data_IF_588723068024
#
_entry.id   IF_588723068024
#
_cell.length_a   1.000
_cell.length_b   1.000
_cell.length_c   1.000
_cell.angle_alpha   90.00
_cell.angle_beta   90.00
_cell.angle_gamma   90.00
#
_symmetry.space_group_name_H-M   'P 1'
#
loop_
_entity.id
_entity.type
_entity.pdbx_description
1 polymer ?
#
# COMPACT_ATOMS: atom_id res chain seq x y z
N UNK A 1 -29.40 -57.90 46.23
CA UNK A 1 -29.29 -57.53 44.40
C UNK A 1 -29.24 -56.19 45.23
N UNK A 2 -28.10 -55.55 44.44
CA UNK A 2 -27.65 -53.92 44.69
C UNK A 2 -27.73 -53.54 43.14
N UNK A 3 -27.93 -52.48 42.73
CA UNK A 3 -28.34 -51.67 41.90
C UNK A 3 -27.43 -50.74 41.68
N UNK A 4 -26.38 -50.57 41.15
CA UNK A 4 -25.28 -50.02 40.90
C UNK A 4 -25.66 -48.83 39.77
N UNK A 5 -26.05 -47.14 40.33
CA UNK A 5 -26.62 -46.19 39.29
C UNK A 5 -24.96 -46.12 38.55
N UNK A 6 -24.87 -46.31 37.41
CA UNK A 6 -23.68 -45.18 36.47
C UNK A 6 -23.98 -43.92 36.35
N UNK A 7 -23.54 -42.86 37.06
CA UNK A 7 -23.82 -41.69 36.63
C UNK A 7 -22.84 -41.10 34.95
N UNK A 8 -23.40 -41.00 34.20
CA UNK A 8 -22.74 -40.56 33.25
C UNK A 8 -22.50 -38.93 33.28
N UNK A 9 -21.05 -38.82 33.13
CA UNK A 9 -20.45 -37.11 33.16
C UNK A 9 -20.86 -36.88 32.04
N UNK A 10 -21.25 -35.90 31.35
CA UNK A 10 -21.20 -35.21 30.35
C UNK A 10 -20.00 -34.26 30.45
N UNK A 11 -19.13 -34.53 29.64
CA UNK A 11 -17.76 -33.54 29.23
C UNK A 11 -18.60 -32.93 28.52
N UNK A 12 -18.88 -31.41 28.64
CA UNK A 12 -18.96 -30.53 27.71
C UNK A 12 -17.34 -30.13 27.06
N UNK A 13 -17.04 -31.04 26.06
CA UNK A 13 -16.15 -29.90 25.20
C UNK A 13 -16.35 -28.59 24.84
N UNK A 14 -16.17 -27.51 25.28
CA UNK A 14 -15.98 -26.23 24.42
C UNK A 14 -15.05 -26.22 23.87
N UNK A 15 -15.10 -26.84 22.64
CA UNK A 15 -14.30 -26.36 21.32
C UNK A 15 -14.43 -24.84 20.86
N UNK A 16 -13.41 -24.13 21.49
CA UNK A 16 -13.47 -22.64 20.75
C UNK A 16 -12.50 -23.44 19.80
N UNK A 17 -13.76 -23.40 18.65
CA UNK A 17 -13.47 -23.26 17.18
C UNK A 17 -12.32 -21.63 17.51
N UNK A 18 -11.47 -21.13 17.12
CA UNK A 18 -10.77 -20.37 16.90
C UNK A 18 -11.18 -20.09 15.35
N UNK A 19 -11.63 -18.77 15.04
CA UNK A 19 -12.06 -18.78 13.64
C UNK A 19 -11.07 -18.61 12.88
N UNK A 20 -10.70 -19.67 12.53
CA UNK A 20 -9.62 -19.37 11.26
C UNK A 20 -9.84 -18.41 10.44
N UNK A 21 -9.53 -17.12 10.35
CA UNK A 21 -9.62 -16.25 9.21
C UNK A 21 -9.11 -16.83 8.06
N UNK A 22 -10.34 -17.18 7.06
CA UNK A 22 -9.74 -17.66 5.75
C UNK A 22 -9.54 -16.62 4.88
N UNK A 23 -9.48 -15.68 5.17
CA UNK A 23 -9.35 -14.23 4.69
C UNK A 23 -8.87 -13.35 4.85
N UNK A 24 -7.88 -12.51 3.95
CA UNK A 24 -6.78 -11.07 4.06
C UNK A 24 -7.46 -9.64 3.56
N UNK A 25 -7.90 -9.00 4.60
CA UNK A 25 -8.42 -8.20 4.12
C UNK A 25 -7.41 -6.94 3.72
N UNK A 26 -7.08 -6.75 2.83
CA UNK A 26 -5.82 -5.44 2.70
C UNK A 26 -6.56 -4.38 1.75
N UNK A 27 -6.08 -3.20 2.50
CA UNK A 27 -6.52 -1.84 2.24
C UNK A 27 -4.84 -1.03 1.38
N UNK A 28 -4.59 -0.62 0.51
CA UNK A 28 -3.96 -0.12 0.31
C UNK A 28 -4.13 1.55 -0.37
N UNK A 29 -3.63 2.95 0.52
CA UNK A 29 -3.75 3.68 0.15
C UNK A 29 -2.78 4.75 -0.98
N UNK A 30 -2.86 5.46 -1.85
CA UNK A 30 -2.32 5.29 -3.25
C UNK A 30 -1.51 6.75 -2.01
N UNK A 31 -0.29 7.44 -3.25
CA UNK A 31 0.36 8.40 -2.70
C UNK A 31 -0.21 9.48 -2.34
N UNK A 32 0.46 9.57 -0.48
CA UNK A 32 0.16 10.64 0.46
C UNK A 32 0.56 11.91 0.26
N UNK A 33 -0.20 12.80 -0.15
CA UNK A 33 0.56 13.98 -0.82
C UNK A 33 -0.10 15.55 0.45
N UNK A 34 0.96 15.55 1.12
CA UNK A 34 1.55 16.82 1.55
C UNK A 34 -0.06 16.42 3.31
N UNK A 35 0.32 17.71 3.80
CA UNK A 35 -0.60 17.84 4.49
C UNK A 35 -2.43 17.05 4.62
N UNK A 36 -3.12 17.98 3.64
CA UNK A 36 -4.07 17.60 3.17
C UNK A 36 -4.11 16.09 2.73
N UNK A 37 -3.28 15.43 2.26
CA UNK A 37 -3.51 14.09 2.22
C UNK A 37 -3.57 13.31 3.34
N UNK A 38 -2.54 13.47 3.98
CA UNK A 38 -2.57 12.82 5.49
C UNK A 38 -3.88 13.35 6.28
N UNK A 39 -4.37 14.32 6.12
CA UNK A 39 -5.94 14.87 6.77
C UNK A 39 -7.00 13.70 6.53
N UNK A 40 -6.80 13.48 4.44
CA UNK A 40 -7.91 12.35 4.24
C UNK A 40 -7.32 11.20 4.77
N UNK A 41 -6.41 10.44 5.23
CA UNK A 41 -5.95 9.45 5.82
C UNK A 41 -7.03 9.40 6.93
N UNK A 42 -6.80 10.18 8.23
CA UNK A 42 -7.35 10.60 9.26
C UNK A 42 -8.74 10.59 9.34
N UNK A 43 -9.16 11.54 8.20
CA UNK A 43 -10.70 11.12 8.39
C UNK A 43 -11.13 9.94 7.85
N UNK A 44 -10.45 9.58 6.51
CA UNK A 44 -11.55 8.37 6.01
C UNK A 44 -11.22 7.00 6.79
N UNK A 45 -10.12 6.78 7.05
CA UNK A 45 -9.47 5.21 7.38
C UNK A 45 -9.85 5.17 8.48
N UNK A 46 -10.78 4.98 9.86
CA UNK A 46 -11.58 4.65 10.37
C UNK A 46 -12.46 4.27 10.26
N UNK A 47 -13.52 4.98 9.06
CA UNK A 47 -14.32 4.48 8.35
C UNK A 47 -14.57 3.16 7.60
N UNK A 48 -13.22 3.42 6.54
CA UNK A 48 -12.84 2.47 6.01
C UNK A 48 -12.54 0.75 6.56
N UNK A 49 -11.62 1.04 7.53
CA UNK A 49 -11.64 -0.45 8.22
C UNK A 49 -12.82 -0.63 8.88
N UNK A 50 -13.75 0.25 9.12
CA UNK A 50 -15.11 -0.60 9.51
C UNK A 50 -15.82 -1.12 8.43
N UNK A 51 -16.06 -0.42 7.16
CA UNK A 51 -16.89 -0.81 6.24
C UNK A 51 -16.21 -2.15 6.04
N UNK A 52 -15.38 -2.11 5.44
CA UNK A 52 -14.48 -3.58 4.71
C UNK A 52 -14.24 -4.04 5.76
N UNK A 53 -14.27 -3.94 7.54
CA UNK A 53 -13.58 -4.86 7.94
C UNK A 53 -12.05 -5.22 7.98
N UNK A 54 -10.99 -3.86 7.37
CA UNK A 54 -9.72 -4.23 6.84
C UNK A 54 -8.59 -4.82 8.16
N UNK A 55 -8.13 -5.77 7.83
CA UNK A 55 -6.74 -6.60 8.89
C UNK A 55 -5.77 -5.65 8.54
N UNK A 56 -5.63 -5.37 7.56
CA UNK A 56 -3.59 -4.53 7.28
C UNK A 56 -4.28 -3.44 6.35
N UNK A 57 -3.29 -2.48 6.65
CA UNK A 57 -3.20 -1.61 5.85
C UNK A 57 -1.97 -0.79 5.22
N UNK A 58 -1.70 -0.53 4.11
CA UNK A 58 -0.43 -0.11 3.23
C UNK A 58 -0.71 1.13 2.68
N UNK A 59 0.34 2.05 2.89
CA UNK A 59 -0.21 3.44 2.65
C UNK A 59 1.39 3.97 1.32
N UNK A 60 1.27 4.60 0.58
CA UNK A 60 2.05 5.21 -0.21
C UNK A 60 2.76 6.62 0.83
N UNK A 61 3.80 6.89 1.17
CA UNK A 61 4.12 7.78 2.09
C UNK A 61 5.24 8.78 1.18
N UNK A 62 5.29 8.25 0.18
CA UNK A 62 7.36 9.17 -0.40
C UNK A 62 6.79 10.78 -0.52
N UNK A 63 5.46 11.09 -0.34
CA UNK A 63 5.05 12.73 -0.55
C UNK A 63 4.37 13.24 0.61
N UNK A 64 4.27 12.17 1.39
CA UNK A 64 3.52 13.46 2.73
C UNK A 64 4.53 14.23 3.54
N UNK A 65 6.04 14.66 3.77
CA UNK A 65 5.99 15.99 3.93
C UNK A 65 6.19 16.61 2.41
N UNK A 66 5.04 17.61 2.39
CA UNK A 66 5.13 19.34 1.58
C UNK A 66 4.97 18.47 0.34
N UNK A 67 4.77 16.78 -0.04
CA UNK A 67 4.83 16.70 -1.46
C UNK A 67 6.27 16.24 -1.63
N UNK A 68 7.30 16.06 -0.99
CA UNK A 68 8.54 15.18 -1.17
C UNK A 68 9.23 14.04 -0.11
N UNK A 69 9.63 13.34 0.45
CA UNK A 69 9.80 12.54 1.00
C UNK A 69 8.65 12.29 2.11
N UNK A 70 9.00 11.95 3.32
CA UNK A 70 8.65 11.37 4.82
C UNK A 70 9.38 12.19 6.07
N UNK A 71 8.85 12.57 7.11
CA UNK A 71 9.78 12.88 8.39
C UNK A 71 9.62 11.28 9.26
N UNK A 72 10.07 11.34 10.21
CA UNK A 72 10.03 10.68 11.73
C UNK A 72 8.54 10.99 11.95
N UNK A 73 8.65 12.10 12.16
CA UNK A 73 7.01 12.51 13.13
C UNK A 73 5.86 11.89 12.07
N UNK A 74 5.52 12.45 10.75
CA UNK A 74 5.02 11.67 9.47
C UNK A 74 5.05 10.31 9.67
N UNK A 75 5.95 9.83 9.93
CA UNK A 75 5.87 8.13 9.86
C UNK A 75 5.32 7.66 11.04
N UNK A 76 5.43 8.20 12.04
CA UNK A 76 4.70 7.92 13.67
C UNK A 76 3.05 8.47 13.57
N UNK A 77 2.53 9.58 13.12
CA UNK A 77 1.44 9.72 13.11
C UNK A 77 0.74 8.89 12.24
N UNK A 78 1.23 8.67 10.94
CA UNK A 78 0.87 7.62 9.85
C UNK A 78 0.51 6.44 10.43
N UNK A 79 1.70 5.68 11.45
CA UNK A 79 1.15 3.98 11.95
C UNK A 79 -0.19 5.02 13.46
N UNK A 80 0.34 5.74 13.89
CA UNK A 80 -0.76 6.26 14.75
C UNK A 80 -2.60 6.28 14.34
N UNK A 81 -2.39 6.50 13.41
CA UNK A 81 -3.68 6.75 12.53
C UNK A 81 -4.17 5.20 11.91
N UNK A 82 -3.39 4.13 12.36
CA UNK A 82 -3.75 3.01 11.84
C UNK A 82 -3.51 2.34 10.79
N UNK A 83 -2.80 3.29 9.68
CA UNK A 83 -1.96 2.71 8.58
C UNK A 83 -0.57 2.00 9.25
N UNK A 84 -0.36 0.28 8.76
CA UNK A 84 0.63 -0.90 9.59
C UNK A 84 1.51 -1.18 8.80
N UNK A 85 1.69 -0.70 7.58
CA UNK A 85 3.00 -0.39 6.75
C UNK A 85 3.04 0.71 5.46
N UNK A 86 4.31 1.44 5.28
CA UNK A 86 4.00 2.65 4.69
C UNK A 86 5.33 2.04 3.43
N UNK A 87 5.01 2.18 2.00
CA UNK A 87 6.02 2.30 1.05
C UNK A 87 6.39 3.32 0.75
N UNK A 88 7.43 3.81 -0.50
CA UNK A 88 8.23 4.59 -0.23
C UNK A 88 8.32 4.78 -2.09
N UNK A 89 8.87 5.81 -2.58
CA UNK A 89 9.26 5.77 -4.36
C UNK A 89 10.48 6.40 -4.56
N UNK A 90 10.28 7.22 -5.77
CA UNK A 90 11.50 8.11 -6.08
C UNK A 90 11.92 9.46 -5.32
N UNK A 91 10.94 9.40 -4.33
CA UNK A 91 11.24 10.54 -3.09
C UNK A 91 11.80 10.24 -1.64
N UNK A 92 12.12 8.88 -2.32
CA UNK A 92 12.82 8.59 -0.80
C UNK A 92 13.57 9.23 0.20
N UNK A 93 14.47 9.64 -0.68
CA UNK A 93 15.89 10.71 -0.14
C UNK A 93 15.53 11.80 -0.29
N UNK A 94 14.58 12.51 -0.62
CA UNK A 94 14.33 14.01 -1.13
C UNK A 94 14.24 15.17 0.17
N UNK A 95 13.80 14.16 1.88
CA UNK A 95 13.56 14.80 2.70
C UNK A 95 15.03 14.39 3.52
N UNK A 96 16.06 15.07 4.44
CA UNK A 96 16.89 14.29 4.77
C UNK A 96 17.11 13.75 6.35
N UNK A 97 15.73 13.98 6.86
CA UNK A 97 15.31 13.61 8.09
C UNK A 97 15.46 11.58 8.00
N UNK A 98 14.77 11.45 7.10
CA UNK A 98 14.79 10.00 6.94
C UNK A 98 15.87 9.03 7.35
N UNK A 99 17.56 9.90 7.27
CA UNK A 99 18.40 9.07 7.07
C UNK A 99 18.77 8.88 8.84
N UNK A 100 17.92 9.46 9.46
CA UNK A 100 18.13 9.88 10.82
C UNK A 100 16.84 8.42 11.30
N UNK A 101 16.38 7.74 10.94
CA UNK A 101 15.28 6.71 11.74
C UNK A 101 14.96 5.67 10.40
N UNK A 102 15.47 5.59 9.21
CA UNK A 102 14.94 4.30 8.21
C UNK A 102 15.52 3.23 8.38
N UNK A 103 16.67 2.83 9.66
CA UNK A 103 17.00 1.59 9.82
C UNK A 103 16.10 1.42 11.08
N UNK A 104 16.02 2.13 11.88
CA UNK A 104 15.21 1.75 13.10
C UNK A 104 13.47 1.79 12.49
N UNK A 105 13.08 2.04 11.36
CA UNK A 105 11.91 2.01 10.81
C UNK A 105 10.99 0.55 10.19
N UNK A 106 10.77 -0.19 11.53
CA UNK A 106 10.59 -1.31 11.21
C UNK A 106 9.43 -1.68 9.82
N UNK A 107 8.49 -0.30 9.73
CA UNK A 107 7.42 -0.20 9.12
C UNK A 107 7.31 0.40 7.34
N UNK A 108 8.68 0.73 7.81
CA UNK A 108 9.02 1.42 6.09
C UNK A 108 9.84 0.49 5.25
N UNK A 109 9.10 0.95 4.26
CA UNK A 109 10.07 0.22 2.89
C UNK A 109 10.06 1.07 1.93
N UNK A 110 11.23 0.94 1.64
CA UNK A 110 12.10 1.75 0.41
C UNK A 110 11.96 0.69 -0.97
N UNK A 111 12.45 1.38 -2.05
CA UNK A 111 12.24 0.69 -3.31
C UNK A 111 13.30 -0.04 -2.76
N UNK A 112 12.75 -1.54 -3.00
CA UNK A 112 13.95 -2.32 -2.90
C UNK A 112 15.30 -3.21 -3.80
N UNK A 113 15.25 -2.69 -5.06
CA UNK A 113 15.66 -2.28 -6.30
C UNK A 113 16.77 -0.83 -6.47
N UNK A 114 16.41 -0.31 -5.39
CA UNK A 114 17.91 0.68 -4.85
C UNK A 114 19.19 -0.24 -4.45
N UNK A 115 20.09 0.55 -4.50
CA UNK A 115 21.37 -0.24 -4.21
C UNK A 115 21.52 -1.22 -2.59
N UNK A 116 22.09 -2.14 -3.05
CA UNK A 116 22.02 -2.99 -1.65
C UNK A 116 22.82 -2.43 -0.68
N UNK A 117 23.31 -1.41 -0.48
CA UNK A 117 24.31 -0.41 0.60
C UNK A 117 23.18 0.70 0.86
N UNK A 118 21.95 0.98 0.34
CA UNK A 118 21.27 1.92 0.70
C UNK A 118 20.61 1.66 2.60
N UNK A 119 20.36 2.49 2.96
CA UNK A 119 20.14 2.24 4.20
C UNK A 119 18.00 1.59 4.13
N UNK A 120 18.29 1.02 5.24
CA UNK A 120 16.43 0.97 5.35
C UNK A 120 15.97 -0.49 4.58
N UNK A 121 14.97 -0.83 4.62
CA UNK A 121 14.63 -2.54 4.41
C UNK A 121 13.65 -2.16 2.66
N UNK A 122 13.79 -3.40 1.80
CA UNK A 122 12.81 -3.05 0.90
C UNK A 122 11.44 -3.82 0.57
N UNK A 123 11.57 -4.82 1.99
CA UNK A 123 10.86 -5.73 2.25
C UNK A 123 10.69 -6.07 3.52
N UNK A 124 8.97 -5.67 4.17
CA UNK A 124 9.05 -6.16 5.25
C UNK A 124 7.98 -7.46 5.42
N UNK A 125 7.73 -7.81 6.62
CA UNK A 125 6.67 -9.04 7.33
C UNK A 125 5.81 -8.58 8.12
N UNK A 126 4.70 -8.66 8.06
CA UNK A 126 3.78 -8.23 9.27
C UNK A 126 2.77 -9.52 9.58
N UNK A 127 2.44 -9.67 10.64
CA UNK A 127 1.17 -10.48 11.25
C UNK A 127 0.26 -9.80 11.41
N UNK A 128 -0.54 -10.86 11.61
CA UNK A 128 -2.01 -10.45 11.63
C UNK A 128 -2.99 -11.58 12.04
N UNK A 129 -3.51 -11.83 12.75
CA UNK A 129 -4.50 -13.15 13.17
C UNK A 129 -3.51 -14.39 13.03
N UNK A 130 -2.43 -14.43 13.09
CA UNK A 130 -1.40 -15.58 13.32
C UNK A 130 -1.41 -15.77 11.69
N UNK A 131 -1.38 -14.89 10.84
CA UNK A 131 -1.45 -15.09 9.35
C UNK A 131 -0.89 -13.92 8.80
N UNK A 132 0.62 -14.52 8.00
CA UNK A 132 2.12 -13.26 7.68
C UNK A 132 1.54 -12.71 6.30
N UNK A 133 1.93 -11.37 5.98
CA UNK A 133 1.55 -10.63 4.90
C UNK A 133 3.21 -10.26 4.76
N UNK A 134 3.60 -10.14 3.11
CA UNK A 134 5.55 -9.99 3.12
C UNK A 134 4.71 -8.74 2.26
N UNK A 135 5.18 -7.23 2.60
CA UNK A 135 5.19 -6.41 1.93
C UNK A 135 6.45 -6.03 0.94
N UNK A 136 6.74 -5.82 -0.29
CA UNK A 136 7.82 -5.48 -1.11
C UNK A 136 7.43 -4.10 -1.85
N UNK A 137 8.21 -3.15 -1.92
CA UNK A 137 8.32 -1.90 -2.73
C UNK A 137 9.26 -2.12 -3.95
N UNK A 138 9.06 -1.54 -5.28
CA UNK A 138 10.37 -1.69 -6.18
C UNK A 138 9.93 -0.34 -6.69
N UNK A 139 10.96 -0.31 -7.90
CA UNK A 139 10.67 1.19 -8.25
C UNK A 139 11.20 0.87 -9.93
N UNK A 140 10.32 1.70 -11.23
CA UNK A 140 11.03 1.71 -12.29
C UNK A 140 11.42 2.43 -12.67
N UNK A 141 11.87 1.87 -14.28
CA UNK A 141 13.20 2.15 -14.62
C UNK A 141 12.90 2.96 -16.05
N UNK A 142 11.91 2.86 -16.15
CA UNK A 142 11.34 3.50 -17.60
C UNK A 142 10.99 4.65 -17.58
N UNK A 143 11.64 6.13 -18.12
CA UNK A 143 11.33 7.59 -17.99
C UNK A 143 11.78 7.88 -15.94
N UNK A 144 12.44 6.93 -15.68
CA UNK A 144 13.11 7.08 -14.01
C UNK A 144 14.85 7.08 -13.70
N UNK A 145 15.41 7.69 -13.14
CA UNK A 145 16.54 6.78 -12.51
C UNK A 145 17.02 5.70 -12.52
N UNK A 146 17.70 5.06 -13.19
CA UNK A 146 18.24 3.59 -13.72
C UNK A 146 18.29 2.97 -12.11
N UNK A 147 17.63 1.73 -11.49
CA UNK A 147 18.60 1.02 -10.43
C UNK A 147 18.22 -0.37 -10.60
N UNK A 148 18.45 -1.24 -10.32
CA UNK A 148 18.48 -2.65 -10.96
C UNK A 148 17.38 -3.22 -11.15
N UNK A 149 17.27 -4.36 -11.50
CA UNK A 149 15.97 -4.90 -12.39
C UNK A 149 14.97 -4.97 -11.33
N UNK A 150 13.62 -4.57 -11.75
CA UNK A 150 13.10 -4.88 -10.56
C UNK A 150 12.32 -6.04 -10.64
N UNK A 151 12.44 -6.46 -12.54
CA UNK A 151 11.47 -8.19 -12.51
C UNK A 151 12.18 -9.00 -11.90
N UNK A 152 14.04 -8.89 -11.78
CA UNK A 152 14.17 -9.92 -11.19
C UNK A 152 14.58 -10.09 -9.57
N UNK A 153 14.46 -8.35 -9.24
CA UNK A 153 14.85 -8.32 -8.01
C UNK A 153 12.77 -8.34 -7.19
N UNK A 154 12.11 -8.37 -7.41
CA UNK A 154 10.59 -9.32 -7.44
C UNK A 154 10.79 -10.20 -7.40
N UNK A 155 11.09 -11.26 -8.20
CA UNK A 155 11.29 -12.67 -8.10
C UNK A 155 12.10 -13.25 -6.84
N UNK A 156 13.25 -12.19 -6.64
CA UNK A 156 14.04 -13.25 -5.57
C UNK A 156 13.19 -12.81 -3.90
N UNK A 157 12.94 -11.84 -4.00
CA UNK A 157 12.23 -11.24 -2.63
C UNK A 157 11.02 -12.15 -2.68
N UNK A 158 10.02 -12.29 -3.95
CA UNK A 158 9.21 -13.57 -3.66
C UNK A 158 9.23 -14.65 -3.07
N UNK A 159 10.35 -15.29 -3.65
CA UNK A 159 10.76 -16.79 -3.46
C UNK A 159 11.20 -16.69 -1.50
N UNK A 160 11.69 -15.54 -1.28
CA UNK A 160 12.21 -15.60 -0.17
C UNK A 160 11.03 -15.24 0.92
N UNK A 161 10.04 -14.52 0.48
CA UNK A 161 8.85 -13.96 1.42
C UNK A 161 7.68 -15.34 1.28
N UNK A 162 7.78 -16.16 0.51
CA UNK A 162 7.15 -17.74 0.20
C UNK A 162 7.49 -18.62 1.40
N UNK A 163 8.66 -18.55 1.72
CA UNK A 163 9.30 -19.47 2.50
C UNK A 163 8.71 -19.38 4.03
N UNK A 164 8.02 -18.24 4.13
CA UNK A 164 7.41 -17.45 5.11
C UNK A 164 5.98 -18.00 5.13
N UNK A 165 5.29 -17.41 4.20
CA UNK A 165 3.94 -17.14 3.45
C UNK A 165 3.63 -16.73 1.96
N UNK A 166 2.41 -17.81 1.79
CA UNK A 166 2.11 -17.44 0.24
C UNK A 166 1.64 -15.78 0.18
N UNK A 167 1.19 -14.96 1.22
CA UNK A 167 0.78 -13.82 0.88
C UNK A 167 1.80 -12.75 0.70
N UNK A 168 1.83 -12.21 -0.43
CA UNK A 168 2.79 -11.27 -0.60
C UNK A 168 2.06 -10.20 -1.69
N UNK A 169 2.32 -8.67 -1.25
CA UNK A 169 2.08 -7.93 -1.78
C UNK A 169 3.50 -6.72 -2.25
N UNK A 170 3.10 -6.24 -3.53
CA UNK A 170 4.45 -5.55 -4.25
C UNK A 170 3.52 -3.73 -4.45
N UNK A 171 3.81 -3.21 -4.37
CA UNK A 171 3.81 -1.40 -4.68
C UNK A 171 5.35 -1.32 -5.64
N UNK A 172 4.57 -1.29 -7.03
CA UNK A 172 5.78 -0.52 -7.68
C UNK A 172 5.35 0.50 -8.37
N UNK A 173 6.09 1.59 -7.65
CA UNK A 173 6.12 2.79 -8.12
C UNK A 173 6.62 3.05 -9.06
N UNK A 174 6.32 3.48 -10.42
CA UNK A 174 6.95 3.69 -12.02
C UNK A 174 5.93 4.46 -12.73
N UNK A 175 6.56 4.77 -13.26
CA UNK A 175 6.22 6.23 -14.37
C UNK A 175 5.31 4.99 -15.79
N UNK A 176 5.88 4.48 -16.11
CA UNK A 176 5.78 4.00 -17.25
C UNK A 176 4.07 2.65 -17.25
N UNK A 177 3.12 2.93 -17.77
CA UNK A 177 2.02 1.94 -17.50
C UNK A 177 2.40 0.72 -18.20
N UNK A 178 2.78 0.75 -19.43
CA UNK A 178 3.34 -0.38 -19.84
C UNK A 178 4.44 -1.83 -19.14
N UNK A 179 5.38 -0.83 -18.49
CA UNK A 179 6.66 -1.60 -17.34
C UNK A 179 5.34 -2.25 -16.01
N UNK A 180 4.53 -1.32 -15.33
CA UNK A 180 3.65 -1.59 -14.82
C UNK A 180 2.94 -2.75 -15.03
N UNK A 181 2.16 -2.75 -16.21
CA UNK A 181 1.62 -3.79 -16.74
C UNK A 181 2.18 -5.35 -16.58
N UNK A 182 3.24 -4.73 -17.62
CA UNK A 182 4.69 -6.43 -17.77
C UNK A 182 4.83 -6.86 -16.40
N UNK A 183 5.24 -5.88 -15.63
CA UNK A 183 5.50 -7.01 -13.88
C UNK A 183 4.18 -7.37 -13.37
N UNK A 184 2.87 -6.55 -13.58
CA UNK A 184 1.82 -7.42 -13.36
C UNK A 184 1.24 -8.77 -14.14
N UNK A 185 1.82 -8.72 -14.98
CA UNK A 185 1.64 -9.94 -15.87
C UNK A 185 2.52 -11.20 -15.76
N UNK A 186 3.87 -10.73 -15.60
CA UNK A 186 4.74 -11.16 -14.99
C UNK A 186 5.05 -12.10 -13.37
N UNK A 187 4.30 -11.01 -12.82
CA UNK A 187 3.52 -11.78 -10.99
C UNK A 187 2.39 -12.30 -10.94
N UNK A 188 2.11 -12.93 -12.02
CA UNK A 188 0.71 -13.30 -11.89
C UNK A 188 0.48 -14.54 -11.30
N UNK A 189 0.01 -15.11 -10.41
CA UNK A 189 0.06 -16.04 -8.98
C UNK A 189 1.31 -16.49 -8.77
N UNK A 190 2.39 -15.32 -8.91
CA UNK A 190 3.37 -15.22 -7.71
C UNK A 190 3.43 -14.23 -6.82
N UNK A 191 2.95 -13.30 -6.51
CA UNK A 191 1.80 -12.07 -5.69
C UNK A 191 0.92 -12.38 -5.71
N UNK A 192 -0.03 -12.00 -4.30
CA UNK A 192 -1.39 -11.86 -4.27
C UNK A 192 -2.04 -10.86 -4.77
N UNK A 193 -0.86 -9.37 -4.58
CA UNK A 193 -0.89 -8.44 -5.57
C UNK A 193 -0.30 -7.60 -5.89
N UNK A 194 -0.69 -7.21 -6.97
CA UNK A 194 1.17 -6.05 -7.48
C UNK A 194 0.02 -4.53 -8.06
N UNK A 195 -0.07 -3.71 -7.02
CA UNK A 195 0.06 -2.08 -7.38
C UNK A 195 0.77 -1.44 -7.86
N UNK A 196 0.45 -0.22 -8.78
CA UNK A 196 1.67 0.83 -8.93
C UNK A 196 0.96 2.26 -8.76
N UNK A 197 2.09 2.98 -8.44
CA UNK A 197 2.61 4.19 -7.86
C UNK A 197 2.98 5.36 -8.84
N UNK A 198 2.67 6.31 -8.12
CA UNK A 198 3.67 7.22 -8.75
C UNK A 198 3.37 8.62 -9.74
N UNK A 199 1.88 7.75 -10.73
CA UNK A 199 1.24 8.84 -11.51
C UNK A 199 0.37 9.92 -11.33
N UNK A 200 -0.39 9.69 -9.69
CA UNK A 200 -1.01 10.18 -9.24
C UNK A 200 -2.50 10.35 -9.69
N UNK A 201 -3.03 9.60 -10.91
CA UNK A 201 -4.16 9.78 -11.31
C UNK A 201 -4.77 7.73 -11.07
N UNK A 202 -5.59 7.63 -10.67
CA UNK A 202 -6.56 6.20 -10.48
C UNK A 202 -6.67 6.25 -11.92
N UNK A 203 -6.02 4.75 -11.95
CA UNK A 203 -6.25 3.83 -13.51
C UNK A 203 -7.81 2.90 -12.84
N UNK A 204 -8.69 2.51 -14.15
CA UNK A 204 -9.84 2.20 -14.13
C UNK A 204 -9.80 0.72 -14.49
N UNK A 205 -8.28 0.25 -14.59
CA UNK A 205 -8.27 -1.45 -14.93
C UNK A 205 -7.55 -2.30 -13.72
N UNK A 206 -8.28 -1.69 -12.42
CA UNK A 206 -8.63 -3.00 -11.19
C UNK A 206 -9.19 -4.25 -11.63
N UNK A 207 -8.92 -5.73 -11.51
CA UNK A 207 -8.95 -7.10 -11.48
C UNK A 207 -8.11 -7.79 -10.90
N UNK A 208 -8.46 -9.19 -11.09
CA UNK A 208 -7.80 -10.46 -10.52
C UNK A 208 -7.31 -11.04 -11.95
N UNK A 209 -5.62 -11.34 -12.03
CA UNK A 209 -5.31 -11.75 -13.43
C UNK A 209 -5.74 -13.17 -13.38
N UNK A 210 -5.68 -14.31 -14.34
CA UNK A 210 -5.97 -15.35 -14.23
C UNK A 210 -5.52 -16.28 -13.50
N UNK A 211 -4.26 -16.12 -12.88
CA UNK A 211 -3.32 -17.16 -12.29
C UNK A 211 -3.65 -16.30 -10.65
N UNK A 212 -4.32 -15.71 -10.36
CA UNK A 212 -4.92 -15.10 -8.71
C UNK A 212 -4.25 -13.76 -8.18
N UNK A 213 -3.43 -12.77 -8.98
CA UNK A 213 -2.93 -11.94 -8.71
C UNK A 213 -3.67 -10.62 -8.59
N UNK A 214 -4.34 -10.14 -7.57
CA UNK A 214 -5.05 -8.38 -7.75
C UNK A 214 -4.31 -7.47 -8.58
N UNK A 215 -4.42 -6.40 -9.56
CA UNK A 215 -3.59 -5.82 -10.14
C UNK A 215 -4.61 -4.16 -10.46
N UNK A 216 -3.99 -3.36 -10.23
CA UNK A 216 -4.24 -1.68 -10.89
C UNK A 216 -3.06 -1.00 -11.36
N UNK A 217 -2.89 -0.80 -12.50
CA UNK A 217 -1.85 -0.14 -12.96
C UNK A 217 -1.23 1.38 -11.89
N UNK A 218 -2.80 1.76 -11.80
CA UNK A 218 -2.14 3.51 -10.79
C UNK A 218 -3.50 3.27 -9.65
N UNK A 219 -3.05 3.03 -8.11
CA UNK A 219 -4.05 3.50 -7.35
C UNK A 219 -4.27 5.45 -6.89
N UNK A 220 -3.16 5.86 -7.72
CA UNK A 220 -3.57 7.25 -7.68
C UNK A 220 -2.90 8.07 -6.39
N UNK A 221 -3.14 8.92 -6.05
CA UNK A 221 -2.78 9.99 -5.02
C UNK A 221 -4.13 10.33 -3.93
N UNK A 222 -3.73 10.43 -2.87
CA UNK A 222 -4.52 10.77 -1.33
C UNK A 222 -3.97 12.16 -1.24
N UNK A 223 -4.88 13.43 -1.66
CA UNK A 223 -4.22 14.65 -1.36
C UNK A 223 -5.25 15.69 -2.08
N UNK A 224 -4.65 17.05 -2.32
CA UNK A 224 -5.09 17.73 -2.77
C UNK A 224 -6.17 17.52 -4.19
N UNK A 225 -7.18 17.54 -4.33
CA UNK A 225 -8.30 17.22 -5.12
C UNK A 225 -8.57 17.92 -6.87
N UNK A 226 -8.40 19.02 -6.65
CA UNK A 226 -8.95 20.44 -7.30
C UNK A 226 -7.40 20.62 -7.95
N UNK A 227 -6.06 20.48 -7.34
CA UNK A 227 -4.82 21.16 -8.03
C UNK A 227 -4.43 19.74 -8.72
N UNK A 228 -2.84 20.07 -9.55
CA UNK A 228 -2.42 18.76 -10.67
C UNK A 228 -1.24 18.24 -10.13
N UNK A 229 -1.45 17.14 -9.82
CA UNK A 229 -1.05 15.59 -9.29
C UNK A 229 -0.33 16.42 -7.92
N UNK A 230 -1.52 16.79 -7.13
CA UNK A 230 -1.41 17.56 -5.63
C UNK A 230 -0.22 18.59 -5.88
N UNK A 231 0.00 19.56 -6.88
CA UNK A 231 0.89 20.24 -6.48
C UNK A 231 -0.08 21.66 -6.98
N UNK A 232 -0.56 22.43 -6.58
CA UNK A 232 -0.69 24.43 -6.72
C UNK A 232 -0.96 24.57 -8.30
N UNK A 233 -1.98 24.42 -9.31
CA UNK A 233 -2.47 24.45 -10.56
C UNK A 233 -1.62 25.72 -11.24
N UNK A 234 -1.92 26.38 -10.17
CA UNK A 234 -1.11 28.00 -11.22
C UNK A 234 0.05 27.75 -11.41
N UNK A 235 1.02 26.99 -10.89
CA UNK A 235 2.29 27.02 -10.83
C UNK A 235 2.68 26.72 -11.54
N UNK A 236 2.28 25.32 -12.16
CA UNK A 236 2.16 23.91 -12.81
C UNK A 236 1.55 24.83 -14.42
N UNK A 237 0.64 25.52 -14.45
CA UNK A 237 -0.27 25.96 -16.05
C UNK A 237 1.15 26.76 -16.43
N UNK A 238 1.36 27.54 -15.35
CA UNK A 238 2.34 28.69 -15.79
C UNK A 238 3.75 28.19 -16.55
N UNK A 239 4.09 26.89 -15.55
CA UNK A 239 5.24 26.34 -16.26
C UNK A 239 5.03 25.59 -17.75
N UNK A 240 4.01 25.22 -17.98
CA UNK A 240 3.59 24.30 -19.18
C UNK A 240 3.36 25.52 -20.23
N UNK A 241 2.53 26.81 -20.15
CA UNK A 241 2.71 27.51 -20.90
C UNK A 241 3.49 28.39 -21.59
N UNK A 242 4.54 28.34 -20.29
CA UNK A 242 5.34 29.85 -20.67
C UNK A 242 7.26 29.09 -20.83
N UNK A 243 7.37 27.31 -20.39
CA UNK A 243 8.39 26.96 -20.22
C UNK A 243 9.01 27.56 -19.33
N UNK A 244 9.03 28.49 -18.43
CA UNK A 244 10.04 29.17 -17.65
C UNK A 244 9.99 28.52 -16.75
N UNK A 245 10.91 28.11 -15.70
CA UNK A 245 11.31 27.57 -14.37
C UNK A 245 10.00 28.21 -12.93
N UNK A 246 9.62 27.38 -12.62
CA UNK A 246 8.41 27.69 -11.67
C UNK A 246 8.51 26.62 -10.47
N UNK A 247 8.32 26.99 -9.00
CA UNK A 247 8.54 26.29 -7.65
C UNK A 247 7.01 25.63 -7.45
N UNK A 248 7.34 24.34 -7.58
CA UNK A 248 5.72 23.44 -7.19
C UNK A 248 5.58 23.27 -5.91
N UNK A 249 4.15 23.85 -5.82
CA UNK A 249 4.26 23.85 -3.91
C UNK A 249 2.76 23.00 -3.47
N UNK A 250 2.75 22.02 -2.71
CA UNK A 250 1.68 21.46 -1.95
C UNK A 250 0.72 22.86 -1.32
N UNK A 251 -0.39 22.90 -1.85
CA UNK A 251 -1.24 23.85 -1.35
C UNK A 251 -1.41 23.18 0.07
N UNK A 252 -1.90 23.96 1.42
CA UNK A 252 -1.98 23.65 2.84
C UNK A 252 -3.89 23.38 2.93
N UNK A 253 -4.42 23.90 2.22
CA UNK A 253 -5.88 24.10 2.52
C UNK A 253 -6.57 23.81 0.83
N UNK A 254 -7.90 23.07 0.59
CA UNK A 254 -8.56 23.01 -0.47
C UNK A 254 -9.32 21.21 -0.41
N UNK A 255 -10.25 21.06 -1.18
CA UNK A 255 -10.98 19.43 -1.39
C UNK A 255 -9.87 18.61 -1.41
N UNK A 256 -10.22 17.59 -0.50
CA UNK A 256 -9.28 16.38 -0.78
C UNK A 256 -10.02 15.10 -1.32
N UNK A 257 -8.84 14.37 -2.13
CA UNK A 257 -9.23 12.97 -2.77
C UNK A 257 -8.56 11.99 -1.84
N UNK A 258 -9.14 10.75 -1.70
CA UNK A 258 -8.56 9.41 -0.78
C UNK A 258 -8.62 8.32 -1.92
N UNK A 259 -7.40 7.94 -3.04
CA UNK A 259 -7.42 7.05 -3.33
C UNK A 259 -6.74 5.92 -2.81
N UNK A 260 -7.70 4.64 -2.64
CA UNK A 260 -7.15 3.36 -2.72
C UNK A 260 -7.35 2.38 -3.59
N UNK A 261 -7.01 1.05 -2.94
CA UNK A 261 -7.31 -0.34 -3.75
C UNK A 261 -7.59 -1.46 -2.31
N UNK A 262 -8.84 -2.02 -2.24
CA UNK A 262 -8.96 -2.86 -1.39
C UNK A 262 -8.87 -4.16 -2.03
N UNK A 263 -8.02 -5.28 -1.18
CA UNK A 263 -8.07 -6.42 -1.88
C UNK A 263 -8.15 -7.64 -0.53
N UNK A 264 -9.39 -8.79 -1.10
CA UNK A 264 -9.29 -10.11 0.19
C UNK A 264 -8.67 -10.68 -0.66
N UNK A 265 -7.51 -11.67 0.01
CA UNK A 265 -6.87 -12.46 -0.01
C UNK A 265 -7.05 -14.16 0.34
N UNK A 266 -6.84 -15.06 -0.35
CA UNK A 266 -6.99 -16.12 0.63
C UNK A 266 -5.71 -16.74 1.29
N UNK A 267 -6.27 -16.64 2.64
CA UNK A 267 -5.24 -17.36 3.17
C UNK A 267 -4.16 -18.38 2.81
N UNK A 268 -4.50 -19.51 2.88
CA UNK A 268 -3.84 -20.81 2.54
C UNK A 268 -3.31 -20.52 1.26
N UNK A 269 -3.55 -20.12 -0.12
CA UNK A 269 -3.48 -20.15 -1.27
C UNK A 269 -2.36 -18.92 -1.55
N UNK A 270 -2.74 -17.23 -0.90
CA UNK A 270 -1.87 -16.00 -1.41
C UNK A 270 -2.99 -15.49 -2.69
N UNK A 271 -3.71 -16.15 -2.93
CA UNK A 271 -4.72 -15.49 -4.34
C UNK A 271 -5.63 -14.63 -3.64
N UNK A 272 -5.82 -14.01 -5.12
CA UNK A 272 -6.82 -12.48 -4.49
C UNK A 272 -8.24 -12.99 -4.78
N UNK A 273 -9.34 -13.09 -3.82
CA UNK A 273 -10.47 -12.75 -4.42
C UNK A 273 -11.75 -12.03 -4.73
N UNK A 274 -11.17 -11.02 -4.52
CA UNK A 274 -11.99 -9.86 -4.63
C UNK A 274 -10.81 -8.82 -4.46
N UNK A 275 -11.32 -7.67 -5.41
CA UNK A 275 -11.03 -6.16 -5.28
C UNK A 275 -11.35 -5.35 -6.11
N UNK A 276 -11.00 -4.00 -5.31
CA UNK A 276 -12.06 -3.07 -5.56
C UNK A 276 -11.34 -1.41 -5.29
N UNK A 277 -11.82 -0.41 -6.47
CA UNK A 277 -10.84 0.89 -6.32
C UNK A 277 -11.94 1.58 -5.20
N UNK A 278 -10.54 2.11 -4.85
CA UNK A 278 -11.39 3.34 -3.08
C UNK A 278 -11.45 4.30 -4.40
N UNK A 279 -12.30 5.44 -4.11
CA UNK A 279 -12.12 6.90 -4.74
C UNK A 279 -12.99 7.50 -3.92
N UNK A 280 -12.72 8.55 -3.06
CA UNK A 280 -13.46 9.44 -2.32
C UNK A 280 -12.98 10.79 -1.91
N UNK A 281 -14.07 11.58 -2.42
CA UNK A 281 -13.98 12.88 -2.69
C UNK A 281 -15.80 13.67 -2.54
N UNK A 282 -15.19 15.15 -2.05
CA UNK A 282 -16.95 15.48 -2.25
C UNK A 282 -17.61 15.63 -2.77
N UNK A 283 -17.77 14.97 -5.08
CA UNK A 283 -18.00 14.84 -5.89
C UNK A 283 -18.55 13.59 -5.83
N UNK A 284 -17.62 12.17 -4.97
CA UNK A 284 -17.89 10.80 -4.67
C UNK A 284 -17.50 10.76 -3.38
N UNK A 285 -18.89 11.14 -2.31
CA UNK A 285 -18.94 10.89 -0.87
C UNK A 285 -18.65 9.58 -0.69
N UNK A 286 -18.07 9.21 0.40
CA UNK A 286 -17.85 7.77 1.20
C UNK A 286 -19.49 7.35 1.71
N UNK A 287 -19.85 6.42 0.99
CA UNK A 287 -21.43 5.38 1.23
C UNK A 287 -20.84 4.81 2.23
N UNK A 288 -20.98 5.14 3.59
CA UNK A 288 -20.90 4.23 4.53
C UNK A 288 -21.67 3.50 5.53
#
# INVERSE_FOLDING_TARGET
>A
MVLFKVRKVCYLETYWKERVVEKMKVLFIGDIVGSIGRDAVEKYLPRLKKKYNIDVVIANGENAAAGRGITRNIYNDLLQMGVDVITMGNHTWDNKDIFDFIDDADYLVRPANFSEEAPGKGMVQISKNGVTLSVINLHGRVFLPPHEDPFAMAEKLIEEARQTSPLVFVDFHAEATSEKIALGWHLDGKASAVVGTHTHVQTADARIYPNGTAYITDVGMTGPYDEILGMTKESVIYKFQTNMPSRFEVPKKGREVLSGFFVEIDNQTGKAKSCERIYINEDYPFQG
#
